data_IF_907838666681
#
_entry.id   IF_907838666681
#
_cell.length_a   1.000
_cell.length_b   1.000
_cell.length_c   1.000
_cell.angle_alpha   90.00
_cell.angle_beta   90.00
_cell.angle_gamma   90.00
#
_symmetry.space_group_name_H-M   'P 1'
#
loop_
_entity.id
_entity.type
_entity.pdbx_description
1 polymer ?
#
# COMPACT_ATOMS: atom_id res chain seq x y z
N UNK A 1 -1.57 -25.27 -2.28
CA UNK A 1 -1.67 -24.56 -3.59
C UNK A 1 -0.83 -23.76 -4.43
N UNK A 2 0.24 -23.23 -4.66
CA UNK A 2 1.35 -22.69 -4.92
C UNK A 2 0.71 -21.41 -3.89
N UNK A 3 1.85 -20.97 -3.34
CA UNK A 3 2.42 -19.62 -3.25
C UNK A 3 2.55 -18.82 -4.66
N UNK A 4 1.99 -17.88 -4.99
CA UNK A 4 2.57 -17.09 -5.84
C UNK A 4 3.63 -16.15 -5.37
N UNK A 5 4.39 -16.10 -5.30
CA UNK A 5 5.72 -15.17 -5.11
C UNK A 5 5.04 -13.91 -5.47
N UNK A 6 4.21 -13.22 -5.39
CA UNK A 6 3.74 -11.53 -5.75
C UNK A 6 4.62 -11.05 -4.73
N UNK A 7 5.94 -10.34 -5.16
CA UNK A 7 6.35 -9.71 -4.75
C UNK A 7 5.56 -8.32 -3.77
N UNK A 8 5.82 -8.77 -2.18
CA UNK A 8 4.45 -7.57 -1.27
C UNK A 8 5.38 -6.00 -2.02
N UNK A 9 4.76 -5.44 -2.83
CA UNK A 9 5.27 -3.61 -2.60
C UNK A 9 4.43 -2.75 -1.78
N UNK A 10 5.55 -1.89 -1.34
CA UNK A 10 5.25 -0.98 -0.25
C UNK A 10 5.22 0.51 -1.07
N UNK A 11 4.49 1.71 0.02
CA UNK A 11 4.19 2.84 -0.51
C UNK A 11 4.48 3.55 0.94
N UNK A 12 4.78 4.54 0.35
CA UNK A 12 4.40 6.16 1.55
C UNK A 12 3.72 7.35 0.85
N UNK A 13 2.65 7.24 2.08
CA UNK A 13 1.69 8.24 1.77
C UNK A 13 2.28 9.58 1.72
N UNK A 14 2.39 10.87 0.89
CA UNK A 14 2.65 11.64 0.48
C UNK A 14 1.41 13.01 1.03
N UNK A 15 0.01 12.82 0.15
CA UNK A 15 -1.05 13.25 0.05
C UNK A 15 -2.37 12.98 1.13
N UNK A 16 -2.28 13.49 1.70
CA UNK A 16 -3.76 13.07 2.23
C UNK A 16 -5.41 13.74 2.11
N UNK A 17 -5.46 15.02 0.92
CA UNK A 17 -5.98 15.88 1.14
C UNK A 17 -7.37 15.55 1.27
N UNK A 18 -8.12 14.17 0.46
CA UNK A 18 -9.07 14.06 0.43
C UNK A 18 -9.97 13.01 1.56
N UNK A 19 -8.56 12.50 2.17
CA UNK A 19 -8.87 11.16 2.98
C UNK A 19 -7.61 11.63 4.28
N UNK A 20 -8.03 12.97 4.59
CA UNK A 20 -6.91 13.07 6.04
C UNK A 20 -7.40 12.25 7.78
N UNK A 21 -8.75 11.15 7.12
CA UNK A 21 -8.97 10.25 8.48
C UNK A 21 -8.56 9.05 7.83
N UNK A 22 -8.45 8.32 6.96
CA UNK A 22 -7.97 7.44 6.05
C UNK A 22 -6.50 7.14 5.75
N UNK A 23 -5.44 8.64 5.97
CA UNK A 23 -4.59 8.32 5.10
C UNK A 23 -3.61 9.01 6.11
N UNK A 24 -2.38 8.49 6.60
CA UNK A 24 -1.65 9.01 7.67
C UNK A 24 -0.89 9.71 6.53
N UNK A 25 0.07 11.11 6.46
CA UNK A 25 1.57 11.48 5.40
C UNK A 25 2.33 10.80 6.05
N UNK A 26 3.41 10.53 5.45
CA UNK A 26 4.77 9.78 5.60
C UNK A 26 4.31 8.92 5.99
N UNK A 27 3.59 7.76 6.25
CA UNK A 27 3.41 6.65 6.30
C UNK A 27 3.28 5.53 5.83
N UNK A 28 3.52 4.18 5.95
CA UNK A 28 4.54 3.37 4.77
C UNK A 28 3.06 2.48 4.59
N UNK A 29 2.68 1.81 3.93
CA UNK A 29 1.14 1.06 3.83
C UNK A 29 1.91 -0.66 2.80
N UNK A 30 1.20 -1.34 2.77
CA UNK A 30 0.93 -2.28 1.67
C UNK A 30 0.39 -2.04 0.83
N UNK A 31 0.75 -2.41 -0.79
CA UNK A 31 -0.18 -2.55 -1.81
C UNK A 31 -0.91 -4.03 -1.95
N UNK A 32 -1.53 -4.03 -2.54
CA UNK A 32 -2.67 -5.12 -3.65
C UNK A 32 -2.23 -4.82 -4.86
N UNK A 33 -1.94 -6.04 -5.71
CA UNK A 33 -1.74 -5.80 -7.16
C UNK A 33 -3.65 -5.74 -7.78
N UNK A 34 -3.52 -4.40 -8.35
CA UNK A 34 -4.97 -4.50 -8.92
C UNK A 34 -5.21 -3.58 -10.37
N UNK A 35 -5.37 -4.53 -11.15
CA UNK A 35 -4.66 -3.90 -12.62
C UNK A 35 -5.94 -3.05 -12.91
N UNK A 36 -7.32 -3.39 -12.59
CA UNK A 36 -8.57 -2.25 -12.72
C UNK A 36 -8.29 -1.34 -11.83
N UNK A 37 -7.92 -1.20 -10.81
CA UNK A 37 -7.31 0.01 -9.90
C UNK A 37 -6.36 0.84 -11.08
N UNK A 38 -5.49 0.56 -11.48
CA UNK A 38 -4.27 1.10 -12.21
C UNK A 38 -4.71 1.47 -13.53
N UNK A 39 -5.71 1.19 -13.75
CA UNK A 39 -6.48 1.61 -15.17
C UNK A 39 -7.24 2.93 -15.42
N UNK A 40 -8.03 3.10 -13.61
CA UNK A 40 -8.27 3.94 -13.12
C UNK A 40 -7.96 5.10 -12.27
N UNK A 41 -6.34 4.77 -12.50
CA UNK A 41 -5.33 5.78 -11.28
C UNK A 41 -5.31 5.67 -9.79
N UNK A 42 -5.78 4.50 -10.09
CA UNK A 42 -5.99 4.19 -8.33
C UNK A 42 -4.98 3.62 -7.96
N UNK A 43 -4.81 3.11 -6.73
CA UNK A 43 -3.95 2.20 -5.86
C UNK A 43 -4.67 1.37 -4.54
N UNK A 44 -4.39 0.05 -4.78
CA UNK A 44 -4.81 -0.55 -3.50
C UNK A 44 -4.09 -0.72 -2.34
N UNK A 45 -4.37 -0.68 -1.32
CA UNK A 45 -3.45 -0.26 0.20
C UNK A 45 -3.91 -0.82 1.17
N UNK A 46 -3.63 -1.80 1.43
CA UNK A 46 -4.06 -2.31 3.12
C UNK A 46 -3.66 -1.37 4.57
N UNK A 47 -4.49 -0.60 5.20
CA UNK A 47 -4.33 -0.09 6.65
C UNK A 47 -4.26 -0.68 7.69
N UNK A 48 -4.10 -0.25 8.80
CA UNK A 48 -3.41 -1.07 10.26
C UNK A 48 -4.60 -1.99 10.65
N UNK A 49 -5.77 -2.08 9.61
CA UNK A 49 -6.85 -3.01 10.12
C UNK A 49 -6.96 -4.22 9.30
N UNK A 50 -6.05 -4.06 8.54
CA UNK A 50 -5.99 -5.32 8.03
C UNK A 50 -6.44 -5.42 6.40
N UNK A 51 -7.51 -4.01 6.17
CA UNK A 51 -8.83 -4.15 5.20
C UNK A 51 -7.67 -3.10 3.90
N UNK A 52 -8.46 -3.76 2.90
CA UNK A 52 -8.03 -2.96 1.98
C UNK A 52 -8.63 -1.92 1.16
N UNK A 53 -7.96 -0.63 0.70
CA UNK A 53 -9.02 0.14 -0.06
C UNK A 53 -7.87 1.00 -1.05
N UNK A 54 -9.11 1.55 -1.96
CA UNK A 54 -8.39 2.51 -3.29
C UNK A 54 -8.26 4.24 -2.81
N UNK A 55 -7.14 4.39 -3.02
CA UNK A 55 -6.95 5.82 -2.98
C UNK A 55 -6.63 6.08 -4.47
N UNK A 56 -6.25 7.40 -4.98
CA UNK A 56 -5.82 8.00 -6.02
C UNK A 56 -3.83 7.64 -5.47
N UNK A 57 -3.55 7.35 -7.13
CA UNK A 57 -2.10 6.86 -7.11
C UNK A 57 -1.23 7.51 -6.87
N UNK A 58 -1.80 9.04 -7.45
CA UNK A 58 -0.29 10.05 -7.19
C UNK A 58 -0.46 9.83 -5.35
N UNK A 59 -0.79 9.97 -4.57
CA UNK A 59 -0.99 10.26 -3.38
C UNK A 59 0.13 9.30 -2.42
N UNK A 60 0.69 8.32 -3.13
CA UNK A 60 1.45 7.29 -2.85
C UNK A 60 3.06 7.28 -3.65
N UNK A 61 3.86 7.07 -3.34
CA UNK A 61 5.32 6.85 -3.74
C UNK A 61 5.87 5.31 -3.39
N UNK A 62 6.21 4.53 -4.47
CA UNK A 62 6.51 3.14 -4.45
C UNK A 62 8.05 3.47 -3.71
N UNK A 63 8.26 2.64 -2.92
CA UNK A 63 9.60 2.58 -2.06
C UNK A 63 9.89 0.96 -2.23
N UNK A 64 11.31 0.83 -2.04
CA UNK A 64 12.43 -0.19 -1.79
C UNK A 64 12.20 -0.38 -0.10
N UNK A 65 11.60 -1.42 0.45
CA UNK A 65 12.10 -1.46 2.12
C UNK A 65 13.53 -2.97 1.82
N UNK A 66 14.36 -2.61 2.60
CA UNK A 66 14.89 -3.64 2.84
C UNK A 66 14.66 -4.62 3.74
N UNK A 67 15.02 -5.84 3.15
CA UNK A 67 14.22 -7.46 3.80
C UNK A 67 13.87 -7.75 5.36
N UNK A 68 14.51 -7.17 6.20
CA UNK A 68 14.05 -6.74 7.56
C UNK A 68 13.17 -5.80 8.43
N UNK A 69 12.89 -5.09 7.37
CA UNK A 69 12.08 -4.10 7.57
C UNK A 69 10.47 -4.43 6.93
N UNK A 70 10.81 -4.80 5.69
CA UNK A 70 9.45 -5.72 4.99
C UNK A 70 8.68 -7.05 5.96
N UNK A 71 10.10 -7.52 6.17
CA UNK A 71 9.30 -8.44 7.47
C UNK A 71 8.04 -8.13 8.40
N UNK A 72 8.54 -6.86 8.95
CA UNK A 72 8.31 -6.00 10.01
C UNK A 72 6.63 -5.54 10.02
N UNK A 73 6.58 -5.52 8.23
CA UNK A 73 5.69 -4.58 7.91
C UNK A 73 4.60 -5.75 7.45
N UNK A 74 5.13 -6.59 7.09
CA UNK A 74 4.38 -7.95 6.36
C UNK A 74 3.64 -8.79 7.82
N UNK A 75 4.51 -8.76 8.82
CA UNK A 75 3.63 -9.31 10.44
C UNK A 75 2.42 -8.54 11.08
N UNK A 76 2.94 -7.58 10.44
CA UNK A 76 1.62 -6.59 11.42
C UNK A 76 -0.28 -6.55 10.73
N UNK A 77 -0.25 -7.45 9.49
CA UNK A 77 -1.36 -7.81 9.48
C UNK A 77 -1.80 -8.89 9.91
#
# INVERSE_FOLDING_TARGET
MQSANTETEYVVCINNKDYPASLEIRKIYQTVPDSDAVKHQMIRVIDESGEDYLYPSNYFVLIELPKAVAEVFYLAS
#
